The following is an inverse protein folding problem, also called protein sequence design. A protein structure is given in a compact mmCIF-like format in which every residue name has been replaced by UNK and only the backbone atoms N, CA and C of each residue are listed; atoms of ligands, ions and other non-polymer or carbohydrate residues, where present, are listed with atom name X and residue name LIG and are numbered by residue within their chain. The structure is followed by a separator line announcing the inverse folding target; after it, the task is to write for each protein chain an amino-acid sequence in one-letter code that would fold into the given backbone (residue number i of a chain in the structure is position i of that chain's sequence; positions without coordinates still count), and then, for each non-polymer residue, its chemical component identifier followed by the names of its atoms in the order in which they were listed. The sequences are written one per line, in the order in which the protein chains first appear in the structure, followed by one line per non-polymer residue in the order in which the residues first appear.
data_IF_520874489860
#
_entry.id   IF_520874489860
#
_cell.length_a   1.000
_cell.length_b   1.000
_cell.length_c   1.000
_cell.angle_alpha   90.00
_cell.angle_beta   90.00
_cell.angle_gamma   90.00
#
_symmetry.space_group_name_H-M   'P 1'
#
loop_
_entity.id
_entity.type
_entity.pdbx_description
1 polymer ?
#
# COMPACT_ATOMS: atom_id res chain seq x y z
N UNK A 1 11.30 -5.78 -2.24
CA UNK A 1 9.71 -5.29 -2.69
C UNK A 1 9.38 -5.65 -3.77
N UNK A 2 8.41 -6.55 -3.79
CA UNK A 2 7.71 -7.14 -4.95
C UNK A 2 6.51 -6.10 -5.22
N UNK A 3 6.45 -5.71 -6.54
CA UNK A 3 5.08 -5.52 -7.21
C UNK A 3 4.80 -6.07 -8.41
N UNK A 4 3.32 -6.88 -8.19
CA UNK A 4 2.83 -7.66 -9.76
C UNK A 4 1.35 -6.73 -9.38
N UNK A 5 0.63 -7.48 -10.98
CA UNK A 5 -0.44 -7.26 -11.01
C UNK A 5 -1.58 -8.66 -11.27
N UNK A 6 -2.35 -8.80 -10.39
CA UNK A 6 -3.29 -9.81 -10.30
C UNK A 6 -4.83 -9.56 -10.81
N UNK A 7 -5.32 -10.59 -12.11
CA UNK A 7 -6.06 -10.70 -12.42
C UNK A 7 -7.65 -10.93 -11.40
N UNK A 8 -8.74 -10.36 -11.21
CA UNK A 8 -9.55 -10.72 -10.70
C UNK A 8 -10.91 -10.78 -11.39
N UNK A 9 -11.74 -11.39 -11.06
CA UNK A 9 -13.29 -10.96 -11.59
C UNK A 9 -14.32 -9.77 -12.03
N UNK A 10 -13.14 -8.78 -10.69
CA UNK A 10 -13.46 -7.22 -11.03
C UNK A 10 -12.78 -6.37 -12.08
N UNK A 11 -11.78 -6.95 -12.52
CA UNK A 11 -10.25 -6.17 -13.09
C UNK A 11 -9.27 -6.93 -12.61
N UNK A 12 -7.83 -5.82 -12.53
CA UNK A 12 -7.33 -5.96 -12.05
C UNK A 12 -6.70 -5.11 -10.46
N UNK A 13 -5.92 -5.84 -9.66
CA UNK A 13 -5.23 -5.12 -8.67
C UNK A 13 -4.01 -5.51 -8.45
N UNK A 14 -3.38 -4.54 -7.60
CA UNK A 14 -2.00 -4.12 -7.85
C UNK A 14 -1.68 -4.94 -6.50
N UNK A 15 -0.71 -5.72 -6.55
CA UNK A 15 -0.39 -6.45 -5.15
C UNK A 15 1.32 -5.71 -5.01
N UNK A 16 1.62 -5.35 -4.21
CA UNK A 16 2.51 -4.72 -3.12
C UNK A 16 3.17 -5.14 -2.15
N UNK A 17 4.33 -6.31 -2.40
CA UNK A 17 4.75 -6.97 -1.03
C UNK A 17 5.60 -6.08 -1.13
N UNK A 18 5.59 -5.76 0.51
CA UNK A 18 6.75 -4.88 1.58
C UNK A 18 7.81 -5.79 1.93
N UNK A 19 9.27 -5.15 1.90
CA UNK A 19 9.97 -5.83 2.98
C UNK A 19 9.80 -5.80 4.79
N UNK A 20 10.82 -5.73 5.26
CA UNK A 20 11.12 -5.50 6.45
C UNK A 20 10.88 -4.42 7.18
N UNK A 21 11.03 -3.53 6.68
CA UNK A 21 11.55 -2.23 6.67
C UNK A 21 10.71 -1.16 5.27
N UNK A 22 9.51 -0.57 6.29
CA UNK A 22 8.60 0.51 5.32
C UNK A 22 9.61 1.48 5.44
N UNK A 23 10.30 2.65 4.83
CA UNK A 23 10.77 3.44 4.72
C UNK A 23 10.94 4.46 3.04
N UNK A 24 11.97 5.50 2.99
CA UNK A 24 11.88 6.46 1.59
C UNK A 24 12.31 4.93 0.46
N UNK A 25 12.53 4.37 1.01
CA UNK A 25 13.12 3.17 -0.36
C UNK A 25 12.26 2.67 -0.90
N UNK A 26 10.79 2.54 -0.24
CA UNK A 26 9.42 2.38 -0.97
C UNK A 26 9.21 3.29 -2.07
N UNK A 27 9.76 4.09 -2.46
CA UNK A 27 9.35 5.60 -3.74
C UNK A 27 9.41 5.02 -4.71
N UNK A 28 10.15 4.43 -5.24
CA UNK A 28 10.55 4.09 -6.85
C UNK A 28 9.04 2.64 -6.79
N UNK A 29 8.92 2.00 -6.09
CA UNK A 29 7.58 0.88 -6.24
C UNK A 29 6.36 1.66 -6.17
N UNK A 30 6.34 2.32 -5.33
CA UNK A 30 5.02 3.07 -5.10
C UNK A 30 4.56 4.07 -6.46
N UNK A 31 5.71 4.88 -6.98
CA UNK A 31 5.32 5.60 -7.71
C UNK A 31 4.94 4.98 -8.97
N UNK A 32 5.54 3.44 -9.43
CA UNK A 32 5.00 2.75 -9.94
C UNK A 32 3.56 2.32 -10.12
N UNK A 33 3.43 1.78 -8.92
CA UNK A 33 2.12 1.75 -9.02
C UNK A 33 0.93 2.69 -8.79
N UNK A 34 1.41 4.14 -8.67
CA UNK A 34 0.68 5.38 -9.01
C UNK A 34 0.25 5.32 -10.34
N UNK A 35 1.50 5.06 -11.50
CA UNK A 35 1.31 4.96 -12.95
C UNK A 35 0.25 3.97 -13.25
N UNK A 36 0.80 2.69 -12.44
CA UNK A 36 -0.32 1.69 -13.02
C UNK A 36 -1.80 1.90 -12.63
N UNK A 37 -1.91 2.75 -11.74
CA UNK A 37 -2.93 3.41 -11.38
C UNK A 37 -4.35 4.17 -12.41
N UNK A 38 -3.54 4.38 -13.09
CA UNK A 38 -3.85 5.55 -14.33
C UNK A 38 -4.69 4.30 -15.38
N UNK A 39 -4.81 3.13 -15.53
CA UNK A 39 -5.17 1.97 -16.17
C UNK A 39 -6.57 2.02 -15.83
N UNK A 40 -7.87 2.03 -16.70
CA UNK A 40 -9.00 1.70 -16.38
C UNK A 40 -9.94 0.78 -15.54
N UNK A 41 -8.89 -0.56 -15.95
CA UNK A 41 -9.21 -2.15 -15.55
C UNK A 41 -8.37 -2.32 -13.94
N UNK A 42 -7.66 -1.31 -14.09
CA UNK A 42 -7.51 -1.42 -12.55
C UNK A 42 -7.89 -1.46 -11.52
N UNK A 43 -8.61 -1.72 -10.12
CA UNK A 43 -9.50 -1.87 -9.16
C UNK A 43 -9.02 -1.66 -8.31
N UNK A 44 -7.95 -2.04 -7.44
CA UNK A 44 -7.45 -1.85 -6.25
C UNK A 44 -5.68 -1.64 -5.49
N UNK A 45 -5.41 -1.83 -4.75
CA UNK A 45 -4.22 -1.81 -4.49
C UNK A 45 -4.28 -2.59 -3.11
N UNK A 46 -3.44 -3.55 -3.22
CA UNK A 46 -3.18 -4.18 -1.75
C UNK A 46 -1.49 -4.14 -1.28
N UNK A 47 -1.53 -3.65 -0.47
CA UNK A 47 -0.08 -3.61 0.21
C UNK A 47 0.32 -5.01 1.33
N UNK A 48 0.97 -5.85 1.24
CA UNK A 48 1.02 -6.60 2.00
C UNK A 48 2.26 -6.38 3.01
N UNK A 49 1.86 -6.24 4.16
CA UNK A 49 3.17 -5.78 5.60
C UNK A 49 3.44 -7.27 6.23
N UNK A 50 3.27 -8.19 5.78
CA UNK A 50 3.31 -9.64 6.45
C UNK A 50 4.90 -9.68 6.89
N UNK A 51 5.55 -9.18 6.11
CA UNK A 51 7.21 -9.32 6.38
C UNK A 51 7.50 -8.17 7.26
N UNK A 52 6.68 -7.01 7.47
CA UNK A 52 7.15 -5.97 7.60
C UNK A 52 7.56 -5.71 8.72
N UNK A 53 8.36 -5.34 9.56
CA UNK A 53 8.38 -5.17 11.29
C UNK A 53 8.55 -4.00 11.39
N UNK A 54 9.60 -3.18 10.84
CA UNK A 54 9.18 -1.72 11.03
C UNK A 54 8.82 -0.70 9.93
N UNK A 55 8.21 0.19 10.54
CA UNK A 55 7.77 1.64 10.10
C UNK A 55 7.96 2.59 10.33
N UNK A 56 9.17 3.18 9.44
CA UNK A 56 9.56 4.51 9.65
C UNK A 56 8.55 5.46 9.74
N UNK A 57 8.72 7.07 9.94
CA UNK A 57 8.02 8.28 9.62
C UNK A 57 8.18 8.61 8.14
N UNK A 58 9.10 8.07 7.86
CA UNK A 58 9.18 8.90 5.96
C UNK A 58 8.33 6.99 5.32
N UNK A 59 8.22 5.65 6.16
CA UNK A 59 7.39 4.98 5.15
C UNK A 59 5.79 5.39 5.33
N UNK A 60 5.40 5.64 7.07
CA UNK A 60 3.77 5.99 6.47
C UNK A 60 3.76 7.56 6.18
N UNK A 61 4.74 8.57 5.18
CA UNK A 61 4.40 9.41 4.82
C UNK A 61 4.62 8.61 3.14
N UNK A 62 5.25 7.36 2.62
CA UNK A 62 4.72 7.21 1.31
C UNK A 62 3.60 6.17 1.57
N UNK A 63 2.90 5.87 2.08
CA UNK A 63 1.84 5.03 2.40
C UNK A 63 1.13 6.24 1.59
N UNK A 64 1.07 7.48 2.47
CA UNK A 64 0.10 8.40 2.22
C UNK A 64 0.28 8.87 1.09
N UNK A 65 1.60 9.36 0.45
CA UNK A 65 1.99 9.33 -1.26
C UNK A 65 1.02 8.20 -2.22
N UNK A 66 1.28 7.21 -1.89
CA UNK A 66 0.77 6.06 -2.44
C UNK A 66 -0.69 6.32 -2.48
N UNK A 67 -1.22 7.08 -1.71
CA UNK A 67 -3.04 7.09 -1.64
C UNK A 67 -3.11 8.30 -2.68
N UNK A 68 -2.72 9.26 -2.43
CA UNK A 68 -2.82 10.16 -3.03
C UNK A 68 -2.16 10.38 -4.54
N UNK A 69 -1.47 9.69 -4.89
CA UNK A 69 -0.73 9.51 -6.38
C UNK A 69 -2.03 8.49 -6.93
N UNK A 70 -2.71 7.53 -6.26
CA UNK A 70 -3.54 6.57 -7.05
C UNK A 70 -4.33 6.73 -7.93
N UNK A 71 -4.86 8.44 -7.19
CA UNK A 71 -6.07 8.98 -7.71
C UNK A 71 -7.31 8.28 -7.23
N UNK A 72 -8.19 7.91 -8.39
CA UNK A 72 -10.01 7.04 -8.31
C UNK A 72 -9.49 5.87 -7.73
N UNK A 73 -8.24 5.25 -7.48
CA UNK A 73 -8.15 4.04 -6.68
C UNK A 73 -7.53 4.38 -5.11
N UNK A 74 -7.70 5.66 -4.82
CA UNK A 74 -6.84 6.11 -3.67
C UNK A 74 -7.89 5.57 -1.92
N UNK A 75 -9.33 5.14 -2.17
CA UNK A 75 -9.99 4.63 -1.76
C UNK A 75 -10.31 3.25 -1.22
N UNK A 76 -9.45 3.10 -2.64
CA UNK A 76 -9.66 0.88 -2.68
C UNK A 76 -8.01 0.55 -2.31
N UNK A 77 -7.19 1.23 -1.14
CA UNK A 77 -5.91 0.85 -1.10
C UNK A 77 -5.83 -0.23 0.86
N UNK A 78 -5.59 -1.39 0.44
CA UNK A 78 -6.04 -2.11 1.46
C UNK A 78 -3.95 -2.45 2.00
N UNK A 79 -4.32 -2.28 3.15
CA UNK A 79 -3.19 -2.81 4.02
C UNK A 79 -3.52 -4.32 4.71
N UNK A 80 -2.92 -5.03 4.03
CA UNK A 80 -2.82 -6.67 4.27
C UNK A 80 -2.02 -7.52 5.15
N UNK A 81 -2.20 -7.98 5.76
CA UNK A 81 -1.44 -9.20 6.83
C UNK A 81 -0.50 -8.73 7.55
N UNK A 82 -1.30 -7.14 8.32
CA UNK A 82 -0.25 -6.23 9.47
C UNK A 82 -0.31 -7.07 10.94
N UNK A 83 0.57 -7.73 11.41
CA UNK A 83 0.75 -8.17 12.55
C UNK A 83 0.38 -7.17 13.72
N UNK A 84 0.47 -7.47 15.11
CA UNK A 84 -0.38 -6.36 15.80
C UNK A 84 0.44 -5.30 16.24
N UNK A 85 1.81 -5.61 15.96
CA UNK A 85 2.90 -4.32 16.51
C UNK A 85 2.62 -3.17 15.14
N UNK A 86 2.72 -3.57 14.12
CA UNK A 86 2.33 -2.88 12.21
C UNK A 86 0.94 -1.96 12.59
N UNK A 87 -0.21 -2.93 12.95
CA UNK A 87 -1.88 -2.33 13.41
C UNK A 87 -1.38 -1.13 14.40
N UNK A 88 -0.86 -1.61 15.49
CA UNK A 88 -0.62 -0.43 16.54
C UNK A 88 -0.03 0.73 15.80
N UNK A 89 1.09 0.86 15.24
CA UNK A 89 1.79 1.85 14.51
C UNK A 89 0.99 2.27 14.01
N UNK A 90 -0.16 1.82 12.83
CA UNK A 90 -0.61 2.39 12.29
C UNK A 90 -1.32 3.59 12.60
N UNK A 91 -2.26 2.72 13.41
CA UNK A 91 -3.26 3.47 14.38
C UNK A 91 -3.14 4.38 15.10
N UNK A 92 -1.88 4.36 15.66
CA UNK A 92 -1.63 6.03 16.50
C UNK A 92 -0.96 6.75 15.26
N UNK A 93 -0.64 6.50 14.20
CA UNK A 93 -0.08 7.44 13.21
C UNK A 93 -1.44 8.06 12.51
N UNK A 94 -2.53 7.68 13.02
CA UNK A 94 -3.65 7.70 12.06
C UNK A 94 -3.63 7.36 10.61
N UNK A 95 -2.95 6.73 10.10
CA UNK A 95 -2.88 6.70 8.22
C UNK A 95 -4.00 5.74 8.17
N UNK A 96 -4.25 4.88 9.65
CA UNK A 96 -5.71 3.37 9.04
C UNK A 96 -7.33 4.48 8.88
N UNK A 97 -7.01 6.11 9.05
CA UNK A 97 -8.45 6.53 8.38
C UNK A 97 -8.40 6.66 7.27
N UNK A 98 -7.35 6.75 6.34
CA UNK A 98 -6.89 6.95 5.58
C UNK A 98 -7.23 5.50 4.48
N UNK A 99 -6.74 4.53 4.63
CA UNK A 99 -6.81 3.21 4.30
C UNK A 99 -7.92 1.81 4.46
N UNK A 100 -7.91 1.12 3.98
CA UNK A 100 -8.22 -0.18 4.53
C UNK A 100 -7.73 -1.07 4.98
N UNK A 101 -7.64 -1.59 6.34
CA UNK A 101 -6.33 -2.74 7.08
C UNK A 101 -7.54 -4.09 6.94
N UNK A 102 -6.91 -4.54 6.69
CA UNK A 102 -7.29 -6.04 6.54
C UNK A 102 -6.61 -7.17 7.18
#
# INVERSE_FOLDING_TARGET
MKLTAVNTSDGRVIHIEADERLDLSVHGVFMQACKLAEYPNLRGIEVNLGKTRHILDSGLAMLLMLREGAGHLGNCIKLVDCNAEIRTRLVESRVMTEFQIV
#
